data_IF_621735413901
#
_entry.id   IF_621735413901
#
_cell.length_a   1.000
_cell.length_b   1.000
_cell.length_c   1.000
_cell.angle_alpha   90.00
_cell.angle_beta   90.00
_cell.angle_gamma   90.00
#
_symmetry.space_group_name_H-M   'P 1'
#
loop_
_entity.id
_entity.type
_entity.pdbx_description
1 polymer ?
#
# COMPACT_ATOMS: atom_id res chain seq x y z
N UNK A 1 0.44 1.81 -6.00
CA UNK A 1 1.86 1.80 -5.68
C UNK A 1 2.70 0.30 -5.77
N UNK A 2 2.96 -0.15 -4.92
CA UNK A 2 3.33 -1.47 -4.33
C UNK A 2 3.22 -2.52 -5.86
N UNK A 3 1.97 -2.72 -5.90
CA UNK A 3 1.61 -3.67 -7.29
C UNK A 3 2.05 -3.23 -8.41
N UNK A 4 2.43 -2.12 -8.80
CA UNK A 4 2.40 -1.46 -10.43
C UNK A 4 4.26 -2.21 -10.22
N UNK A 5 4.61 -1.75 -9.20
CA UNK A 5 6.05 -1.76 -9.45
C UNK A 5 6.51 -3.38 -9.71
N UNK A 6 5.70 -4.30 -8.81
CA UNK A 6 5.22 -5.87 -8.91
C UNK A 6 5.32 -6.64 -10.14
N UNK A 7 4.27 -5.80 -11.02
CA UNK A 7 3.48 -5.97 -12.40
C UNK A 7 4.41 -5.86 -13.45
N UNK A 8 5.20 -4.66 -13.12
CA UNK A 8 6.32 -4.11 -14.15
C UNK A 8 7.73 -5.32 -14.10
N UNK A 9 7.69 -5.56 -12.48
CA UNK A 9 9.32 -6.75 -12.51
C UNK A 9 8.91 -7.67 -13.08
N UNK A 10 7.17 -8.54 -12.56
CA UNK A 10 6.64 -9.76 -12.96
C UNK A 10 6.79 -9.69 -14.93
N UNK A 11 6.94 -8.92 -15.56
CA UNK A 11 6.55 -8.48 -17.09
C UNK A 11 8.12 -8.59 -17.55
N UNK A 12 8.94 -8.16 -16.86
CA UNK A 12 10.49 -7.85 -17.22
C UNK A 12 10.81 -9.28 -16.95
N UNK A 13 10.47 -10.56 -16.06
CA UNK A 13 10.30 -11.63 -15.96
C UNK A 13 11.78 -11.23 -14.78
N UNK A 14 11.29 -10.58 -13.73
CA UNK A 14 12.49 -9.55 -12.79
C UNK A 14 11.98 -10.35 -11.69
N UNK A 15 13.07 -11.25 -10.42
CA UNK A 15 12.73 -11.28 -9.00
C UNK A 15 12.51 -10.32 -8.45
N UNK A 16 11.29 -10.11 -7.61
CA UNK A 16 10.72 -8.61 -7.17
C UNK A 16 10.55 -9.45 -5.73
N UNK A 17 11.27 -8.50 -4.36
CA UNK A 17 11.21 -8.60 -3.26
C UNK A 17 10.40 -7.66 -2.39
N UNK A 18 9.40 -7.44 -2.02
CA UNK A 18 8.80 -6.50 -0.94
C UNK A 18 9.13 -6.77 0.79
N UNK A 19 9.27 -5.58 1.03
CA UNK A 19 9.43 -5.43 2.43
C UNK A 19 8.88 -4.63 2.87
N UNK A 20 7.81 -4.69 3.71
CA UNK A 20 6.79 -3.57 4.38
C UNK A 20 7.96 -3.22 5.41
N UNK A 21 7.96 -1.69 5.43
CA UNK A 21 8.50 -0.97 6.49
C UNK A 21 7.81 -0.47 7.41
N UNK A 22 7.77 -1.24 9.42
CA UNK A 22 6.84 -0.25 9.38
C UNK A 22 7.78 -0.12 11.14
N UNK A 23 7.10 0.31 12.14
CA UNK A 23 7.56 0.69 13.32
C UNK A 23 8.75 -0.76 14.14
N UNK A 24 8.08 -2.04 13.81
CA UNK A 24 8.75 -3.17 13.98
C UNK A 24 10.17 -3.47 13.53
N UNK A 25 9.85 -3.02 12.39
CA UNK A 25 11.53 -3.54 11.10
C UNK A 25 12.72 -2.88 11.94
N UNK A 26 13.75 -3.78 12.49
CA UNK A 26 14.62 -2.81 12.81
C UNK A 26 16.06 -3.24 11.83
N UNK A 27 17.32 -2.11 11.85
CA UNK A 27 18.30 -2.87 11.36
C UNK A 27 18.88 -3.97 11.07
N UNK A 28 18.61 -4.93 12.17
CA UNK A 28 19.15 -6.42 12.35
C UNK A 28 18.21 -7.42 11.12
N UNK A 29 17.19 -7.08 11.25
CA UNK A 29 16.09 -7.64 10.49
C UNK A 29 16.21 -7.35 8.78
N UNK A 30 17.02 -6.35 8.48
CA UNK A 30 17.54 -5.58 7.00
C UNK A 30 19.18 -6.47 6.90
N UNK A 31 19.31 -5.95 7.87
CA UNK A 31 21.32 -6.43 7.49
C UNK A 31 21.41 -8.04 8.07
N UNK A 32 21.35 -8.75 9.08
CA UNK A 32 21.18 -9.88 9.46
C UNK A 32 21.71 -9.61 11.08
N UNK A 33 21.92 -10.91 11.96
CA UNK A 33 22.39 -11.23 13.24
C UNK A 33 22.82 -12.43 13.16
N UNK A 34 23.85 -12.04 14.01
CA UNK A 34 24.56 -13.22 15.00
C UNK A 34 23.37 -14.08 15.59
N UNK A 35 23.15 -15.79 15.15
CA UNK A 35 22.31 -16.69 15.66
C UNK A 35 23.88 -18.18 16.02
N UNK A 36 22.60 -18.78 17.31
CA UNK A 36 23.44 -19.58 17.61
C UNK A 36 22.87 -20.66 17.14
N UNK A 37 24.07 -21.86 15.99
CA UNK A 37 23.98 -22.99 15.37
C UNK A 37 24.36 -24.04 16.00
N UNK A 38 23.96 -25.19 15.36
CA UNK A 38 24.40 -26.43 15.78
C UNK A 38 25.28 -27.31 14.96
N UNK A 39 26.83 -27.12 14.86
CA UNK A 39 27.37 -27.64 13.82
C UNK A 39 28.20 -28.73 14.95
N UNK A 40 28.37 -29.84 14.26
CA UNK A 40 28.64 -31.48 15.00
C UNK A 40 28.66 -31.35 16.74
N UNK A 41 27.28 -31.30 16.99
CA UNK A 41 26.88 -31.30 18.46
C UNK A 41 27.62 -30.22 19.02
N UNK A 42 28.13 -28.79 18.83
CA UNK A 42 28.76 -28.17 19.58
C UNK A 42 27.44 -26.90 19.07
N UNK A 43 27.48 -25.72 19.86
CA UNK A 43 26.78 -24.67 19.67
C UNK A 43 28.03 -23.52 19.38
N UNK A 44 28.37 -23.01 17.56
CA UNK A 44 28.71 -21.76 17.36
C UNK A 44 27.71 -20.68 16.97
N UNK A 45 28.79 -19.60 17.14
CA UNK A 45 27.45 -18.40 16.88
C UNK A 45 28.05 -17.83 15.52
N UNK A 46 26.95 -17.68 14.60
CA UNK A 46 27.11 -17.46 13.31
C UNK A 46 26.66 -16.51 12.62
N UNK A 47 27.00 -15.48 12.17
CA UNK A 47 26.24 -14.53 11.00
C UNK A 47 25.35 -14.41 10.27
N UNK A 48 24.24 -14.57 10.21
CA UNK A 48 23.00 -15.09 9.28
C UNK A 48 23.04 -13.43 8.51
N UNK A 49 23.16 -13.46 7.19
CA UNK A 49 22.60 -12.18 6.57
C UNK A 49 20.96 -12.03 6.55
N UNK A 50 20.82 -10.97 6.38
CA UNK A 50 19.23 -10.52 6.34
C UNK A 50 18.76 -10.37 4.75
N UNK A 51 17.89 -9.38 4.42
CA UNK A 51 17.13 -9.76 2.73
C UNK A 51 18.19 -8.55 2.29
N UNK A 52 18.48 -7.55 2.67
CA UNK A 52 19.40 -6.37 2.03
C UNK A 52 20.84 -6.86 1.48
N UNK A 53 21.82 -7.54 2.55
CA UNK A 53 22.64 -8.11 1.91
C UNK A 53 22.14 -9.06 0.92
N UNK A 54 21.70 -9.82 0.96
CA UNK A 54 20.92 -10.73 0.00
C UNK A 54 20.73 -10.29 -1.62
N UNK A 55 19.48 -9.52 -1.50
CA UNK A 55 19.06 -8.58 -2.50
C UNK A 55 20.01 -7.64 -3.30
N UNK A 56 21.15 -7.14 -2.63
CA UNK A 56 22.20 -5.93 -2.93
C UNK A 56 23.33 -7.14 -3.90
N UNK A 57 23.39 -8.97 -3.78
CA UNK A 57 24.07 -9.70 -4.42
C UNK A 57 23.47 -10.15 -5.50
N UNK A 58 22.31 -9.93 -5.57
CA UNK A 58 21.55 -10.81 -6.27
C UNK A 58 20.88 -9.72 -7.78
N UNK A 59 20.44 -10.31 -9.14
CA UNK A 59 19.19 -9.56 -10.11
C UNK A 59 18.23 -9.25 -9.58
N UNK A 60 17.90 -8.87 -8.48
CA UNK A 60 16.45 -8.64 -8.17
C UNK A 60 16.04 -7.35 -8.00
N UNK A 61 14.83 -6.95 -7.87
CA UNK A 61 14.12 -5.54 -7.41
C UNK A 61 14.05 -5.61 -6.03
N UNK A 62 13.79 -5.24 -4.82
CA UNK A 62 13.54 -4.83 -3.80
C UNK A 62 12.58 -3.64 -3.55
N UNK A 63 11.58 -3.23 -3.16
CA UNK A 63 10.65 -2.51 -2.45
C UNK A 63 10.57 -2.46 -1.09
N UNK A 64 10.66 -1.04 -0.80
CA UNK A 64 10.27 -0.78 0.29
C UNK A 64 9.26 0.24 0.54
N UNK A 65 8.31 -0.73 1.16
CA UNK A 65 6.56 -0.08 1.25
C UNK A 65 6.43 0.86 1.99
N UNK A 66 5.72 1.59 2.31
CA UNK A 66 5.56 2.40 3.19
C UNK A 66 6.95 3.18 3.79
N UNK A 67 7.44 3.58 2.84
CA UNK A 67 8.79 4.01 3.63
C UNK A 67 9.09 4.86 4.24
N UNK A 68 8.01 6.09 4.30
CA UNK A 68 8.05 6.81 5.22
C UNK A 68 7.06 6.89 6.86
N UNK A 69 7.54 5.38 7.11
CA UNK A 69 6.42 4.73 8.17
C UNK A 69 8.28 3.89 8.53
N UNK A 70 9.13 3.78 8.24
CA UNK A 70 10.37 3.32 8.42
C UNK A 70 10.76 3.87 10.12
N UNK A 71 11.74 3.19 10.52
CA UNK A 71 12.58 3.43 12.00
C UNK A 71 13.88 4.40 10.98
N UNK A 72 14.27 5.26 11.74
CA UNK A 72 15.39 6.19 11.47
C UNK A 72 16.81 5.44 11.15
N UNK A 73 17.07 4.10 12.32
CA UNK A 73 18.09 3.40 12.00
C UNK A 73 18.08 2.44 10.73
N UNK A 74 17.06 2.16 10.15
CA UNK A 74 16.56 1.31 9.17
C UNK A 74 16.73 2.10 7.64
N UNK A 75 16.28 3.40 8.32
CA UNK A 75 16.43 4.61 6.85
C UNK A 75 18.18 5.17 6.48
N UNK A 76 18.59 5.03 7.95
CA UNK A 76 20.07 5.50 7.20
C UNK A 76 21.13 4.29 6.78
N UNK A 77 20.85 2.72 6.82
CA UNK A 77 20.85 1.77 6.13
C UNK A 77 20.80 2.09 4.72
N UNK A 78 19.26 2.14 4.00
CA UNK A 78 18.91 2.19 3.31
C UNK A 78 19.49 3.28 2.22
N UNK A 79 19.66 4.28 2.90
CA UNK A 79 20.67 5.57 2.29
C UNK A 79 21.47 5.24 1.90
N UNK A 80 22.49 4.55 2.71
CA UNK A 80 23.87 4.05 1.89
C UNK A 80 24.29 3.46 0.61
N UNK A 81 22.90 2.76 0.71
CA UNK A 81 22.68 1.72 -0.50
C UNK A 81 22.33 2.65 -1.57
N UNK A 82 21.88 3.64 -1.61
CA UNK A 82 21.21 4.97 -2.47
C UNK A 82 22.53 5.91 -2.72
N UNK A 83 23.32 5.99 -2.44
CA UNK A 83 24.20 6.86 -2.87
C UNK A 83 24.86 6.47 -4.55
N UNK A 84 25.68 7.29 -4.73
CA UNK A 84 26.22 6.90 -6.00
C UNK A 84 27.20 5.95 -6.43
N UNK A 85 28.07 6.13 -5.50
CA UNK A 85 28.88 4.33 -5.28
C UNK A 85 28.17 3.56 -4.60
N UNK A 86 27.07 3.60 -4.05
CA UNK A 86 25.95 2.61 -2.88
C UNK A 86 26.94 0.83 -2.40
N UNK A 87 27.08 1.36 -1.29
CA UNK A 87 27.33 -0.40 -0.89
C UNK A 87 26.80 0.01 0.69
N UNK A 88 27.18 -1.51 0.87
CA UNK A 88 26.94 -2.15 2.30
C UNK A 88 28.24 -2.48 2.80
N UNK A 89 28.26 -1.82 4.06
CA UNK A 89 29.34 -2.59 4.69
C UNK A 89 28.36 -3.11 6.30
N UNK A 90 28.86 -4.60 6.40
CA UNK A 90 29.04 -5.26 7.01
C UNK A 90 29.82 -5.54 8.11
N UNK A 91 29.63 -4.76 9.44
CA UNK A 91 30.78 -4.87 10.52
C UNK A 91 30.99 -5.69 11.05
N UNK A 92 30.05 -6.65 10.97
CA UNK A 92 29.87 -8.38 12.27
C UNK A 92 30.96 -9.00 11.46
N UNK A 93 31.53 -8.57 9.96
CA UNK A 93 31.52 -10.13 9.15
C UNK A 93 32.88 -9.28 8.25
N UNK A 94 33.27 -7.84 8.58
CA UNK A 94 34.28 -6.75 8.34
C UNK A 94 34.18 -6.86 6.20
N UNK A 95 32.66 -6.96 5.63
CA UNK A 95 32.32 -7.74 4.22
C UNK A 95 31.96 -5.65 3.57
N UNK A 96 32.85 -5.44 2.68
CA UNK A 96 31.90 -4.82 1.64
C UNK A 96 30.63 -5.40 0.93
N UNK A 97 29.97 -5.16 0.43
CA UNK A 97 28.99 -5.63 -0.64
C UNK A 97 28.77 -4.33 -1.71
N UNK A 98 28.89 -4.52 -2.54
CA UNK A 98 28.59 -3.47 -3.84
C UNK A 98 27.62 -4.54 -4.45
N UNK A 99 26.27 -3.52 -4.83
CA UNK A 99 25.08 -3.76 -5.83
C UNK A 99 25.56 -4.73 -6.77
N UNK A 100 24.71 -5.97 -7.62
CA UNK A 100 24.58 -6.63 -8.64
C UNK A 100 24.58 -5.15 -9.47
N UNK A 101 24.79 -5.27 -10.57
CA UNK A 101 24.32 -4.62 -11.96
C UNK A 101 23.32 -4.42 -12.08
N UNK A 102 22.36 -5.49 -12.15
CA UNK A 102 20.86 -5.34 -12.06
C UNK A 102 20.21 -5.73 -10.88
N UNK A 103 20.58 -5.18 -9.71
CA UNK A 103 19.89 -4.58 -8.61
C UNK A 103 19.26 -3.48 -8.73
N UNK A 104 18.09 -3.07 -8.27
CA UNK A 104 17.38 -2.37 -8.07
C UNK A 104 16.49 -2.00 -6.95
N UNK A 105 16.54 -0.42 -6.61
CA UNK A 105 15.80 -0.19 -5.17
C UNK A 105 14.22 0.18 -5.54
N UNK A 106 13.18 0.36 -5.04
CA UNK A 106 12.23 1.04 -5.34
C UNK A 106 11.38 0.94 -4.13
N UNK A 107 11.03 2.13 -3.51
CA UNK A 107 9.99 2.21 -2.01
C UNK A 107 8.64 3.21 -2.65
N UNK A 108 7.91 2.98 -1.57
CA UNK A 108 6.39 3.56 -1.74
C UNK A 108 6.33 4.47 -0.72
N UNK A 109 5.84 5.81 -0.87
CA UNK A 109 5.66 6.46 0.50
C UNK A 109 4.18 7.07 0.07
N UNK A 110 3.61 7.26 1.33
CA UNK A 110 2.13 8.51 1.42
C UNK A 110 1.82 9.55 1.36
N UNK A 111 3.20 10.00 2.14
CA UNK A 111 3.10 11.61 1.94
C UNK A 111 4.45 12.31 1.70
N UNK A 112 4.95 11.60 0.88
CA UNK A 112 6.22 12.00 0.41
C UNK A 112 7.24 12.31 0.95
N UNK A 113 7.40 11.52 2.05
CA UNK A 113 8.48 12.12 3.35
C UNK A 113 7.94 13.62 3.71
N UNK A 114 7.28 13.87 3.64
CA UNK A 114 6.78 15.01 4.47
C UNK A 114 6.04 15.32 5.32
N UNK A 115 5.68 14.09 6.09
CA UNK A 115 4.80 13.58 7.32
C UNK A 115 3.41 13.82 7.12
N UNK A 116 2.77 13.40 7.80
CA UNK A 116 1.24 13.89 7.96
C UNK A 116 0.78 14.97 8.10
N UNK A 117 0.71 16.10 7.77
CA UNK A 117 0.05 17.21 8.28
C UNK A 117 -1.73 17.53 8.20
N UNK A 118 -2.38 15.61 7.84
CA UNK A 118 -3.75 16.53 7.70
C UNK A 118 -4.30 15.09 8.28
N UNK A 119 -3.56 14.24 9.41
CA UNK A 119 -4.08 13.26 10.56
C UNK A 119 -4.37 12.12 9.56
N UNK A 120 -4.46 12.02 8.62
CA UNK A 120 -4.72 10.89 7.62
C UNK A 120 -3.77 9.38 7.47
N UNK A 121 -2.49 9.73 7.89
CA UNK A 121 -1.50 9.08 7.62
C UNK A 121 -0.98 8.98 9.00
N UNK A 122 -1.39 8.17 10.13
CA UNK A 122 -0.82 7.97 11.59
C UNK A 122 0.49 7.17 10.91
N UNK A 123 1.51 7.16 12.39
CA UNK A 123 2.60 6.34 11.95
C UNK A 123 3.37 7.14 10.77
N UNK A 124 3.45 7.49 9.73
CA UNK A 124 4.09 8.35 8.81
C UNK A 124 5.16 9.22 9.18
N UNK A 125 6.44 9.30 9.28
CA UNK A 125 7.35 10.12 9.52
C UNK A 125 8.19 10.67 8.76
N UNK A 126 8.32 12.51 8.86
CA UNK A 126 8.89 13.42 8.04
C UNK A 126 10.89 12.55 7.79
N UNK A 127 10.83 12.46 7.00
CA UNK A 127 12.09 11.92 5.94
C UNK A 127 12.87 13.51 5.92
N UNK A 128 14.40 13.10 6.13
CA UNK A 128 15.42 13.76 6.38
C UNK A 128 15.43 14.13 4.93
N UNK A 129 15.81 15.42 4.35
CA UNK A 129 15.63 16.38 3.16
C UNK A 129 17.32 15.70 2.40
N UNK A 130 18.10 15.05 3.24
CA UNK A 130 19.76 14.45 2.64
C UNK A 130 19.04 13.16 2.29
N UNK A 131 18.14 12.26 2.65
CA UNK A 131 17.89 10.87 2.48
C UNK A 131 16.89 10.84 1.15
N UNK A 132 16.29 11.91 1.12
CA UNK A 132 15.46 12.55 -0.08
C UNK A 132 15.96 12.65 -1.47
N UNK A 133 17.23 13.70 -1.11
CA UNK A 133 17.91 13.64 -2.39
C UNK A 133 18.30 13.04 -2.96
N UNK A 134 18.94 11.15 -1.85
CA UNK A 134 19.30 10.47 -2.81
C UNK A 134 18.65 9.44 -3.45
N UNK A 135 16.94 9.78 -3.60
CA UNK A 135 16.09 8.96 -4.72
C UNK A 135 16.10 9.66 -5.92
N UNK A 136 17.18 9.05 -7.05
CA UNK A 136 17.35 9.54 -8.18
C UNK A 136 15.71 9.97 -9.01
N UNK A 137 14.88 9.30 -8.52
CA UNK A 137 13.48 9.17 -9.80
C UNK A 137 12.53 9.27 -8.35
N UNK A 138 11.56 10.58 -8.12
CA UNK A 138 10.11 10.54 -7.43
C UNK A 138 9.47 10.68 -8.65
N UNK A 139 8.26 9.88 -8.32
CA UNK A 139 6.75 10.25 -9.21
C UNK A 139 5.65 10.16 -8.65
N UNK A 140 4.86 10.66 -8.41
CA UNK A 140 3.66 10.72 -7.63
C UNK A 140 2.73 9.97 -9.07
N UNK A 141 2.18 9.15 -8.23
CA UNK A 141 0.77 8.40 -9.07
C UNK A 141 -0.52 8.83 -7.96
N UNK A 142 -1.38 9.09 -9.06
CA UNK A 142 -2.69 9.50 -8.58
C UNK A 142 -3.62 8.45 -9.39
N UNK A 143 -4.94 8.70 -9.10
CA UNK A 143 -6.09 7.95 -9.52
C UNK A 143 -5.98 7.72 -11.00
N UNK A 144 -6.46 6.66 -11.43
CA UNK A 144 -6.23 6.32 -12.95
C UNK A 144 -8.07 7.08 -13.75
N UNK A 145 -7.48 7.70 -14.66
CA UNK A 145 -8.79 7.59 -15.46
C UNK A 145 -10.36 6.94 -15.05
N UNK A 146 -11.38 7.33 -14.73
CA UNK A 146 -13.04 6.29 -14.97
C UNK A 146 -13.38 5.12 -15.53
N UNK A 147 -12.82 5.39 -16.85
CA UNK A 147 -12.96 4.22 -17.72
C UNK A 147 -11.93 3.11 -17.84
N UNK A 148 -10.79 3.46 -17.30
CA UNK A 148 -9.56 2.68 -16.96
C UNK A 148 -9.58 1.90 -15.65
N UNK A 149 -10.46 2.67 -14.91
CA UNK A 149 -10.73 1.97 -13.07
C UNK A 149 -11.62 0.84 -13.55
N UNK A 150 -12.74 1.77 -14.00
CA UNK A 150 -13.81 0.37 -14.72
C UNK A 150 -13.50 -0.92 -14.99
N UNK A 151 -12.44 -0.62 -15.96
CA UNK A 151 -11.31 -1.55 -17.06
C UNK A 151 -11.09 -2.81 -16.03
N UNK A 152 -10.33 -2.11 -14.84
CA UNK A 152 -9.73 -3.24 -13.95
C UNK A 152 -10.96 -3.58 -12.72
N UNK A 153 -11.16 -3.07 -12.71
CA UNK A 153 -12.81 -3.78 -12.12
C UNK A 153 -13.41 -5.23 -12.44
N UNK A 154 -13.38 -4.74 -13.61
CA UNK A 154 -14.32 -6.03 -14.66
C UNK A 154 -13.14 -7.07 -14.73
N UNK A 155 -11.92 -6.30 -14.87
CA UNK A 155 -11.44 -7.81 -15.50
C UNK A 155 -10.50 -8.73 -14.25
N UNK A 156 -10.98 -7.84 -12.47
CA UNK A 156 -10.73 -8.53 -11.47
C UNK A 156 -12.33 -9.65 -11.20
N UNK A 157 -13.33 -8.77 -11.82
CA UNK A 157 -14.66 -9.67 -11.47
C UNK A 157 -15.58 -9.67 -12.85
N UNK A 158 -14.94 -10.77 -13.51
CA UNK A 158 -15.41 -11.56 -14.73
C UNK A 158 -16.76 -11.74 -14.71
N UNK A 159 -17.99 -11.44 -13.70
CA UNK A 159 -19.65 -11.61 -13.79
C UNK A 159 -19.87 -10.52 -14.12
N UNK A 160 -19.09 -8.74 -13.71
CA UNK A 160 -19.57 -7.64 -14.57
C UNK A 160 -18.84 -7.59 -15.85
N UNK A 161 -18.70 -8.39 -16.40
CA UNK A 161 -18.55 -8.33 -18.27
C UNK A 161 -19.34 -8.30 -18.84
N UNK A 162 -20.33 -8.14 -18.76
CA UNK A 162 -22.03 -7.61 -19.38
C UNK A 162 -22.50 -6.36 -19.66
N UNK A 163 -23.15 -5.71 -20.65
CA UNK A 163 -22.90 -4.10 -20.55
C UNK A 163 -24.18 -3.36 -19.33
N UNK A 164 -24.76 -4.23 -18.82
CA UNK A 164 -25.64 -3.87 -17.08
C UNK A 164 -24.58 -4.05 -16.26
N UNK A 165 -23.42 -4.94 -16.06
CA UNK A 165 -22.40 -4.93 -15.25
C UNK A 165 -21.36 -4.01 -15.20
N UNK A 166 -21.10 -3.85 -16.01
CA UNK A 166 -19.92 -2.59 -16.69
C UNK A 166 -20.93 -0.81 -16.29
N UNK A 167 -22.24 -1.06 -16.77
CA UNK A 167 -22.68 0.25 -16.52
C UNK A 167 -23.01 0.32 -14.64
N UNK A 168 -23.11 -0.81 -13.64
CA UNK A 168 -23.08 -1.30 -12.46
C UNK A 168 -21.42 -0.59 -11.84
N UNK A 169 -20.14 -1.12 -12.64
CA UNK A 169 -19.10 -0.71 -12.30
C UNK A 169 -18.75 0.74 -12.51
N UNK A 170 -19.56 1.03 -13.40
CA UNK A 170 -19.37 2.66 -14.11
C UNK A 170 -20.25 3.84 -12.92
N UNK A 171 -20.83 3.32 -12.03
CA UNK A 171 -21.71 3.81 -11.20
C UNK A 171 -20.71 3.82 -9.77
N UNK A 172 -20.26 2.62 -9.74
CA UNK A 172 -19.76 2.69 -8.02
C UNK A 172 -17.93 3.24 -8.39
N UNK A 173 -17.48 3.13 -9.45
CA UNK A 173 -16.40 4.16 -9.57
C UNK A 173 -16.95 5.19 -9.32
N UNK A 174 -18.04 6.09 -10.42
CA UNK A 174 -18.53 7.36 -9.89
C UNK A 174 -18.39 8.06 -8.62
N UNK A 175 -18.99 6.54 -7.80
CA UNK A 175 -19.18 7.57 -6.07
C UNK A 175 -17.64 7.24 -5.96
N UNK A 176 -17.29 6.40 -5.86
CA UNK A 176 -15.30 6.62 -5.33
C UNK A 176 -14.93 8.34 -5.95
N UNK A 177 -15.11 8.38 -7.01
CA UNK A 177 -14.53 9.68 -7.45
C UNK A 177 -15.37 10.51 -7.23
N UNK A 178 -16.29 10.75 -6.61
CA UNK A 178 -17.44 12.04 -5.59
C UNK A 178 -16.47 11.91 -4.05
N UNK A 179 -16.13 10.42 -3.82
CA UNK A 179 -15.35 10.35 -2.31
C UNK A 179 -13.83 11.03 -2.62
N UNK A 180 -13.24 11.20 -3.42
CA UNK A 180 -11.86 11.55 -3.95
C UNK A 180 -12.23 13.34 -3.94
N UNK A 181 -13.60 13.29 -4.50
CA UNK A 181 -13.16 14.72 -5.00
C UNK A 181 -13.64 15.50 -3.45
N UNK A 182 -14.83 15.47 -2.36
CA UNK A 182 -15.13 15.68 -1.13
C UNK A 182 -13.88 15.57 -0.29
N UNK A 183 -13.07 14.51 -0.15
CA UNK A 183 -11.86 14.49 0.49
C UNK A 183 -10.42 15.56 -0.16
N UNK A 184 -10.51 15.97 -1.06
CA UNK A 184 -9.68 17.01 -1.49
C UNK A 184 -10.42 18.42 -1.44
N UNK A 185 -11.42 18.46 -1.51
CA UNK A 185 -12.19 19.89 -0.89
C UNK A 185 -12.22 20.27 1.00
N UNK A 186 -12.06 18.78 1.46
CA UNK A 186 -12.04 18.93 2.80
C UNK A 186 -13.46 18.82 3.10
N UNK A 187 -14.65 18.08 2.72
CA UNK A 187 -15.75 17.37 2.87
C UNK A 187 -16.20 16.66 3.65
N UNK A 188 -14.79 15.65 3.37
CA UNK A 188 -14.93 14.29 4.14
C UNK A 188 -13.34 13.51 4.22
N UNK A 189 -12.98 13.20 5.57
CA UNK A 189 -11.86 12.39 5.95
C UNK A 189 -11.71 10.97 5.08
N UNK A 190 -12.57 10.81 4.78
CA UNK A 190 -12.91 9.14 4.30
C UNK A 190 -12.80 8.98 2.95
N UNK A 191 -11.90 8.30 2.11
CA UNK A 191 -11.74 7.95 0.75
C UNK A 191 -11.74 6.46 -0.26
N UNK A 192 -12.80 6.28 -0.86
CA UNK A 192 -12.68 5.21 -1.68
C UNK A 192 -11.45 4.61 -2.96
N UNK A 193 -10.47 4.17 -2.57
CA UNK A 193 -9.97 3.34 -3.32
C UNK A 193 -10.14 2.51 -4.23
N UNK A 194 -9.62 2.22 -5.32
CA UNK A 194 -9.64 1.24 -6.32
C UNK A 194 -10.14 0.09 -5.60
N UNK A 195 -9.35 -0.42 -4.36
CA UNK A 195 -9.15 -1.57 -3.53
C UNK A 195 -10.68 -1.58 -2.94
N UNK A 196 -10.86 -0.41 -2.41
CA UNK A 196 -12.54 -0.64 -1.66
C UNK A 196 -13.64 -0.50 -3.02
N UNK A 197 -13.30 -0.47 -4.34
CA UNK A 197 -14.44 -0.46 -5.43
C UNK A 197 -14.67 -2.09 -6.12
N UNK A 198 -13.41 -2.70 -5.98
CA UNK A 198 -12.93 -3.86 -6.38
C UNK A 198 -14.36 -4.68 -5.09
N UNK A 199 -14.15 -4.69 -3.56
CA UNK A 199 -14.22 -5.02 -2.69
C UNK A 199 -15.75 -5.06 -2.64
N UNK A 200 -16.72 -3.83 -2.73
CA UNK A 200 -17.60 -3.66 -2.96
C UNK A 200 -18.20 -4.28 -3.92
N UNK A 201 -17.81 -4.37 -5.11
CA UNK A 201 -18.25 -5.25 -6.19
C UNK A 201 -17.83 -6.72 -5.77
N UNK A 202 -17.15 -6.94 -5.48
CA UNK A 202 -17.46 -8.42 -4.75
C UNK A 202 -18.42 -8.76 -3.48
N UNK A 203 -18.68 -7.76 -2.40
CA UNK A 203 -19.47 -8.18 -1.88
C UNK A 203 -20.74 -8.23 -1.97
N UNK A 204 -21.34 -7.06 -3.72
CA UNK A 204 -22.40 -7.28 -4.07
C UNK A 204 -23.02 -8.29 -4.97
N UNK A 205 -21.79 -9.39 -5.47
CA UNK A 205 -21.77 -10.81 -5.72
C UNK A 205 -22.06 -11.69 -4.41
N UNK A 206 -21.35 -11.72 -3.55
CA UNK A 206 -22.03 -12.45 -2.02
C UNK A 206 -23.20 -12.65 -1.26
N UNK A 207 -23.60 -11.06 -1.29
CA UNK A 207 -24.62 -10.76 -0.40
C UNK A 207 -26.17 -10.55 -1.53
N UNK A 208 -25.57 -10.18 -3.01
CA UNK A 208 -26.84 -9.87 -3.94
C UNK A 208 -27.64 -8.51 -4.03
N UNK A 209 -26.77 -7.83 -3.01
CA UNK A 209 -27.51 -6.35 -2.36
C UNK A 209 -26.40 -5.48 -2.43
N UNK A 210 -26.21 -4.33 -3.44
CA UNK A 210 -25.52 -3.14 -3.85
C UNK A 210 -25.42 -2.48 -2.19
N UNK A 211 -26.55 -2.04 -1.82
CA UNK A 211 -26.56 -1.57 -0.75
C UNK A 211 -26.40 -1.93 0.39
N UNK A 212 -26.43 -3.06 0.71
CA UNK A 212 -26.03 -3.98 2.01
C UNK A 212 -24.00 -4.07 1.70
N UNK A 213 -23.61 -4.15 0.48
CA UNK A 213 -22.40 -4.28 0.15
C UNK A 213 -21.84 -3.29 0.25
N UNK A 214 -22.41 -2.09 -0.46
CA UNK A 214 -21.67 -0.61 0.01
C UNK A 214 -21.43 -0.58 1.49
N UNK A 215 -22.74 -0.29 2.59
CA UNK A 215 -22.47 -0.28 3.74
C UNK A 215 -21.31 -0.75 4.25
N UNK A 216 -21.24 -2.22 4.26
CA UNK A 216 -20.31 -3.12 4.79
C UNK A 216 -18.74 -2.57 4.51
N UNK A 217 -18.98 -2.44 2.81
CA UNK A 217 -17.36 -2.05 1.98
C UNK A 217 -16.93 -0.59 2.64
N UNK A 218 -17.56 0.27 2.67
CA UNK A 218 -17.34 1.37 2.68
C UNK A 218 -17.94 2.99 3.89
N UNK A 219 -19.24 2.52 4.25
CA UNK A 219 -19.89 3.10 4.83
C UNK A 219 -19.65 3.78 6.19
N UNK A 220 -19.50 2.02 6.70
CA UNK A 220 -19.86 2.02 8.38
C UNK A 220 -17.56 2.14 8.35
N UNK A 221 -17.03 2.88 7.84
CA UNK A 221 -15.70 2.90 7.48
C UNK A 221 -15.69 4.76 7.83
N UNK A 222 -16.63 5.27 7.30
CA UNK A 222 -16.87 6.80 7.40
C UNK A 222 -17.67 7.46 8.60
N UNK A 223 -16.64 8.67 9.35
CA UNK A 223 -17.30 8.90 10.59
C UNK A 223 -18.62 9.33 10.38
N UNK A 224 -19.35 9.31 11.41
CA UNK A 224 -20.76 9.62 11.38
C UNK A 224 -21.46 10.61 10.94
N UNK A 225 -20.61 11.85 10.97
CA UNK A 225 -20.87 13.70 10.23
C UNK A 225 -20.49 13.48 9.11
N UNK A 226 -19.59 12.54 8.34
CA UNK A 226 -19.83 12.43 7.33
C UNK A 226 -20.84 11.35 6.21
N UNK A 227 -21.25 10.37 6.82
CA UNK A 227 -22.22 9.66 6.67
C UNK A 227 -23.94 10.18 5.58
N UNK A 228 -23.87 11.62 5.69
CA UNK A 228 -25.11 12.11 5.29
C UNK A 228 -24.83 12.79 3.95
N UNK A 229 -23.15 13.19 4.06
CA UNK A 229 -22.98 13.40 2.68
C UNK A 229 -22.51 12.14 1.68
N UNK A 230 -22.03 10.98 2.06
CA UNK A 230 -21.41 10.09 1.65
C UNK A 230 -22.99 9.30 0.75
N UNK A 231 -23.90 9.49 1.97
CA UNK A 231 -25.66 8.82 1.44
C UNK A 231 -25.73 9.62 0.23
N UNK A 232 -25.67 11.26 0.54
CA UNK A 232 -26.19 11.80 -0.90
C UNK A 232 -25.45 11.43 -2.35
N UNK A 233 -23.98 11.19 -2.61
CA UNK A 233 -23.39 10.81 -3.19
C UNK A 233 -23.85 9.21 -3.98
N UNK A 234 -23.87 8.54 -2.87
CA UNK A 234 -24.66 7.64 -3.16
C UNK A 234 -25.83 7.08 -4.04
N UNK A 235 -26.92 8.17 -3.31
CA UNK A 235 -28.33 8.32 -3.92
C UNK A 235 -28.21 9.11 -5.54
N UNK A 236 -27.32 9.85 -5.69
CA UNK A 236 -26.82 10.78 -7.01
C UNK A 236 -25.93 9.45 -7.92
N UNK A 237 -25.23 8.92 -7.46
CA UNK A 237 -24.34 7.78 -8.48
C UNK A 237 -25.74 6.53 -8.89
N UNK A 238 -26.08 5.89 -7.89
CA UNK A 238 -27.45 4.29 -8.28
C UNK A 238 -28.35 5.08 -7.89
N UNK A 239 -28.76 6.15 -8.06
CA UNK A 239 -30.45 6.16 -7.73
C UNK A 239 -31.79 6.05 -6.92
N UNK A 240 -30.90 5.00 -5.82
CA UNK A 240 -31.26 4.58 -4.69
C UNK A 240 -30.75 5.45 -2.88
N UNK A 241 -32.37 5.15 -2.86
CA UNK A 241 -31.57 6.47 -1.29
C UNK A 241 -30.99 4.82 -0.19
N UNK A 242 -30.14 5.35 0.31
CA UNK A 242 -29.43 4.67 1.66
C UNK A 242 -30.26 4.73 2.72
N UNK A 243 -31.08 3.42 2.90
CA UNK A 243 -31.96 2.64 4.28
C UNK A 243 -30.96 3.44 5.21
N UNK A 244 -31.16 3.52 6.31
CA UNK A 244 -30.59 3.89 7.82
C UNK A 244 -30.49 2.41 8.16
N UNK A 245 -29.57 2.42 8.74
CA UNK A 245 -29.52 0.98 9.80
C UNK A 245 -30.59 0.75 10.35
N UNK A 246 -31.06 -0.12 10.62
CA UNK A 246 -32.22 -0.91 11.15
C UNK A 246 -31.71 -0.76 12.72
N UNK A 247 -31.63 0.11 13.27
CA UNK A 247 -31.49 -0.05 14.66
C UNK A 247 -32.14 -1.12 15.40
N UNK A 248 -31.06 -2.22 15.55
CA UNK A 248 -31.48 -2.96 16.31
C UNK A 248 -32.11 -2.55 18.43
N UNK A 249 -33.30 -2.26 18.41
CA UNK A 249 -33.74 -2.11 19.92
C UNK A 249 -33.27 -3.17 20.47
N UNK A 250 -32.19 -2.52 21.33
CA UNK A 250 -31.55 -3.85 22.31
C UNK A 250 -32.85 -4.17 22.97
N UNK A 251 -33.41 -5.69 23.10
CA UNK A 251 -34.77 -6.46 23.39
C UNK A 251 -34.11 -6.39 24.70
N UNK A 252 -35.01 -5.61 25.50
CA UNK A 252 -35.21 -5.85 26.94
C UNK A 252 -35.83 -7.01 26.99
N UNK A 253 -34.18 -7.92 27.46
CA UNK A 253 -34.87 -9.05 27.90
C UNK A 253 -34.22 -9.42 29.41
#
# INVERSE_FOLDING_TARGET
>A
KSTHIEQVAARLNWPCIRVNLDSHISRIDLIGKDAIVLRDGKQVTEFREGILPWALQNPVAIVFDEYDAGRADVMFVIQRVLEVDGKLTLLDTNRVIHPNPSFRLFATANTVGLGDTTGLYHGTQQINQGQMDRWSIVSTLNYLPHEDEVGIVAAKLPAYDTSEGREQLANMVRMADLTRKGFMSGDLSTVMSPRTVITWAENTQIFGDVTTAFRLSFLNKCDEVERPTVAEYYQRCLGIDLPEAPIRQAGNG
#
